data_IF_018798467253
#
_entry.id   IF_018798467253
#
_cell.length_a   1.000
_cell.length_b   1.000
_cell.length_c   1.000
_cell.angle_alpha   90.00
_cell.angle_beta   90.00
_cell.angle_gamma   90.00
#
_symmetry.space_group_name_H-M   'P 1'
#
loop_
_entity.id
_entity.type
_entity.pdbx_description
1 polymer ?
#
# COMPACT_ATOMS: atom_id res chain seq x y z
N UNK A 1 -1.00 21.32 -26.77
CA UNK A 1 -1.44 20.50 -25.39
C UNK A 1 -2.36 19.21 -26.12
N UNK A 2 -2.19 17.70 -26.14
CA UNK A 2 -2.74 17.03 -25.84
C UNK A 2 -4.05 16.95 -25.07
N UNK A 3 -5.33 17.26 -24.91
CA UNK A 3 -6.42 17.15 -24.60
C UNK A 3 -6.13 15.85 -23.84
N UNK A 4 -6.35 15.92 -22.77
CA UNK A 4 -6.36 14.97 -21.68
C UNK A 4 -7.56 13.62 -22.42
N UNK A 5 -7.57 12.56 -22.99
CA UNK A 5 -8.72 12.16 -23.28
C UNK A 5 -9.51 11.56 -21.94
N UNK A 6 -11.04 11.77 -22.32
CA UNK A 6 -11.90 11.15 -20.95
C UNK A 6 -11.08 9.56 -20.37
N UNK A 7 -10.46 9.13 -21.08
CA UNK A 7 -10.24 7.63 -20.88
C UNK A 7 -8.95 7.07 -19.71
N UNK A 8 -8.66 8.27 -19.95
CA UNK A 8 -6.97 8.43 -18.74
C UNK A 8 -7.29 9.87 -17.41
N UNK A 9 -7.20 8.94 -16.37
CA UNK A 9 -7.06 9.54 -15.29
C UNK A 9 -5.62 9.39 -14.24
N UNK A 10 -5.20 10.86 -13.84
CA UNK A 10 -4.27 10.69 -12.86
C UNK A 10 -5.04 10.67 -11.48
N UNK A 11 -4.29 9.76 -10.47
CA UNK A 11 -4.78 9.57 -9.76
C UNK A 11 -3.65 9.14 -8.55
N UNK A 12 -2.56 9.67 -8.66
CA UNK A 12 -1.58 10.07 -7.77
C UNK A 12 -0.86 11.32 -7.07
N UNK A 13 -0.51 11.17 -6.00
CA UNK A 13 0.52 12.56 -6.21
C UNK A 13 2.20 11.90 -7.15
N UNK A 14 2.45 13.07 -7.26
CA UNK A 14 3.49 13.10 -8.28
C UNK A 14 4.68 13.14 -7.08
N UNK A 15 5.99 12.23 -7.95
CA UNK A 15 7.54 11.95 -7.46
C UNK A 15 8.42 11.54 -8.58
N UNK A 16 9.70 12.65 -8.18
CA UNK A 16 10.16 13.05 -8.60
C UNK A 16 11.94 12.15 -8.71
N UNK A 17 12.52 12.05 -9.58
CA UNK A 17 14.00 11.28 -9.35
C UNK A 17 14.53 12.74 -9.81
N UNK A 18 16.53 12.04 -9.78
CA UNK A 18 17.54 13.14 -9.48
C UNK A 18 17.86 12.90 -10.91
N UNK A 19 16.86 12.62 -12.31
CA UNK A 19 17.57 12.43 -13.37
C UNK A 19 16.61 12.80 -14.33
N UNK A 20 15.80 13.99 -13.48
CA UNK A 20 15.06 14.55 -13.95
C UNK A 20 13.60 14.36 -14.82
N UNK A 21 12.96 12.97 -14.30
CA UNK A 21 11.82 12.28 -14.56
C UNK A 21 10.65 12.46 -13.34
N UNK A 22 9.92 12.67 -13.42
CA UNK A 22 8.14 12.63 -13.11
C UNK A 22 7.66 11.25 -13.13
N UNK A 23 7.28 10.64 -12.06
CA UNK A 23 6.14 9.60 -12.22
C UNK A 23 5.08 9.83 -11.10
N UNK A 24 3.69 9.36 -11.81
CA UNK A 24 2.36 9.50 -11.52
C UNK A 24 1.61 7.82 -11.89
N UNK A 25 0.81 7.92 -10.99
CA UNK A 25 -0.28 7.27 -11.57
C UNK A 25 -1.43 7.39 -12.35
N UNK A 26 -2.15 6.43 -13.15
CA UNK A 26 -3.49 7.02 -14.15
C UNK A 26 -3.83 5.56 -13.84
N UNK A 27 -5.33 5.91 -14.54
CA UNK A 27 -6.17 5.05 -14.73
C UNK A 27 -6.47 4.79 -16.13
N UNK A 28 -6.43 3.59 -16.92
CA UNK A 28 -6.31 3.32 -18.41
C UNK A 28 -7.53 2.21 -18.75
N UNK A 29 -8.52 2.82 -18.50
CA UNK A 29 -9.78 1.95 -19.25
C UNK A 29 -9.79 1.10 -18.08
N UNK A 30 -9.43 -0.03 -17.71
CA UNK A 30 -9.60 -0.70 -17.14
C UNK A 30 -8.37 -1.41 -16.03
N UNK A 31 -7.23 -0.69 -16.73
CA UNK A 31 -6.02 -0.99 -15.63
C UNK A 31 -5.23 0.50 -15.46
N UNK A 32 -4.95 -0.03 -14.29
CA UNK A 32 -4.23 1.29 -13.38
C UNK A 32 -2.48 0.96 -13.54
N UNK A 33 -2.05 2.45 -14.24
CA UNK A 33 -0.64 2.24 -14.69
C UNK A 33 0.17 3.10 -13.93
N UNK A 34 1.64 2.73 -13.88
CA UNK A 34 2.82 3.85 -13.50
C UNK A 34 3.10 4.53 -14.75
N UNK A 35 3.22 5.62 -14.82
CA UNK A 35 3.70 6.31 -15.81
C UNK A 35 5.43 7.31 -15.43
N UNK A 36 6.35 7.03 -16.36
CA UNK A 36 7.38 8.23 -16.05
C UNK A 36 7.20 8.98 -17.35
N UNK A 37 7.41 10.42 -16.87
CA UNK A 37 7.47 11.51 -18.18
C UNK A 37 8.42 12.24 -17.80
N UNK A 38 9.81 12.52 -18.78
CA UNK A 38 10.69 13.08 -18.96
C UNK A 38 10.41 14.19 -18.86
N UNK A 39 11.12 15.08 -18.32
CA UNK A 39 10.41 16.83 -17.77
C UNK A 39 11.43 17.66 -18.97
N UNK A 40 12.68 16.88 -19.27
CA UNK A 40 12.97 17.89 -20.77
C UNK A 40 12.02 17.72 -21.91
N UNK A 41 11.96 16.29 -22.38
CA UNK A 41 11.56 15.88 -23.57
C UNK A 41 9.92 15.98 -23.68
N UNK A 42 9.12 15.89 -22.64
CA UNK A 42 8.07 15.61 -22.23
C UNK A 42 7.38 14.08 -22.69
N UNK A 43 8.40 12.92 -23.19
CA UNK A 43 8.04 12.16 -23.54
C UNK A 43 7.52 11.52 -22.13
N UNK A 44 6.57 10.83 -22.23
CA UNK A 44 5.53 9.78 -21.53
C UNK A 44 5.77 8.50 -22.00
N UNK A 45 5.92 7.41 -20.79
CA UNK A 45 6.38 6.21 -21.07
C UNK A 45 5.57 5.14 -20.12
N UNK A 46 4.95 4.23 -20.05
CA UNK A 46 4.58 3.38 -19.42
C UNK A 46 5.38 2.48 -17.90
N UNK A 47 5.70 2.31 -16.96
CA UNK A 47 6.21 2.01 -15.87
C UNK A 47 6.11 0.58 -15.99
N UNK A 48 4.83 0.40 -15.44
CA UNK A 48 4.04 -0.46 -14.92
C UNK A 48 2.48 -0.08 -14.92
N UNK A 49 1.64 -1.66 -14.86
CA UNK A 49 0.51 -1.83 -15.38
C UNK A 49 -0.30 -2.92 -14.65
N UNK A 50 -1.00 -2.42 -13.86
CA UNK A 50 -1.93 -4.12 -13.18
C UNK A 50 -3.56 -3.63 -14.24
N UNK A 51 -3.44 -5.13 -15.28
CA UNK A 51 -5.10 -5.04 -15.58
C UNK A 51 -5.78 -5.32 -14.81
N UNK A 52 -7.24 -5.32 -15.55
CA UNK A 52 -8.49 -5.62 -14.65
C UNK A 52 -8.70 -5.01 -13.27
N UNK A 53 -8.23 -3.72 -13.15
CA UNK A 53 -8.67 -3.03 -12.01
C UNK A 53 -9.62 -1.93 -12.41
N UNK A 54 -10.21 -1.77 -11.77
CA UNK A 54 -11.95 -1.03 -11.70
C UNK A 54 -11.65 0.53 -11.53
N UNK A 55 -11.86 1.25 -12.28
CA UNK A 55 -11.74 2.77 -12.28
C UNK A 55 -12.22 3.24 -10.48
N UNK A 56 -12.17 2.22 -9.58
CA UNK A 56 -13.01 2.95 -8.39
C UNK A 56 -12.19 2.63 -7.09
N UNK A 57 -10.36 3.32 -7.69
CA UNK A 57 -9.33 2.90 -6.85
C UNK A 57 -9.07 2.40 -5.63
N UNK A 58 -8.87 1.15 -5.87
CA UNK A 58 -8.26 0.11 -4.60
C UNK A 58 -6.69 0.16 -5.25
N UNK A 59 -6.37 0.96 -6.07
CA UNK A 59 -4.72 0.48 -6.40
C UNK A 59 -4.14 2.21 -6.28
N UNK A 60 -3.46 2.32 -5.46
CA UNK A 60 -2.49 3.80 -5.63
C UNK A 60 -1.14 3.42 -5.76
N UNK A 61 -0.40 4.63 -6.23
CA UNK A 61 0.68 4.71 -5.50
C UNK A 61 1.47 5.06 -4.02
N UNK A 62 1.39 4.39 -3.24
CA UNK A 62 1.83 4.43 -2.14
C UNK A 62 2.80 5.57 -1.82
N UNK A 63 4.10 5.35 -2.58
CA UNK A 63 5.62 5.92 -2.32
C UNK A 63 6.57 5.71 -3.37
N UNK A 64 7.52 6.44 -3.45
CA UNK A 64 8.57 6.13 -4.15
C UNK A 64 9.91 7.04 -3.13
N UNK A 65 10.82 5.99 -2.88
CA UNK A 65 12.67 6.21 -2.13
C UNK A 65 13.15 6.45 -3.06
N UNK A 66 13.61 6.50 -3.82
CA UNK A 66 14.36 6.76 -5.04
C UNK A 66 15.18 5.30 -5.42
N UNK A 67 14.35 4.54 -4.57
CA UNK A 67 15.15 3.16 -5.12
C UNK A 67 14.14 2.17 -5.46
N UNK A 68 12.60 2.37 -4.92
CA UNK A 68 11.53 1.39 -4.92
C UNK A 68 10.22 2.42 -5.39
N UNK A 69 9.34 2.28 -5.87
CA UNK A 69 7.86 2.32 -5.90
C UNK A 69 7.04 1.51 -5.05
N UNK A 70 6.22 1.56 -4.17
CA UNK A 70 5.80 1.02 -3.15
C UNK A 70 4.28 1.16 -4.16
N UNK A 71 3.57 0.34 -4.36
CA UNK A 71 2.37 0.36 -5.13
C UNK A 71 1.31 -0.56 -3.94
N UNK A 72 0.58 0.38 -3.57
CA UNK A 72 -0.75 -0.50 -2.77
C UNK A 72 -1.92 -1.01 -3.57
N UNK A 73 -2.38 -2.17 -3.56
CA UNK A 73 -3.83 -2.33 -3.97
C UNK A 73 -4.38 -3.43 -3.28
N UNK A 74 -5.33 -3.10 -2.94
CA UNK A 74 -6.70 -3.65 -2.19
C UNK A 74 -7.43 -4.54 -2.84
N UNK A 75 -8.41 -5.53 -2.39
CA UNK A 75 -9.46 -6.47 -2.66
C UNK A 75 -10.44 -4.95 -3.46
N UNK A 76 -10.96 -5.83 -4.28
CA UNK A 76 -12.19 -5.65 -4.94
C UNK A 76 -13.11 -5.27 -4.11
N UNK A 77 -13.48 -3.91 -3.55
CA UNK A 77 -14.50 -4.03 -2.46
C UNK A 77 -15.93 -3.78 -3.60
N UNK A 78 -16.08 -3.62 -4.91
CA UNK A 78 -17.38 -3.18 -5.65
C UNK A 78 -18.36 -4.28 -5.04
N UNK A 79 -17.74 -5.43 -5.43
CA UNK A 79 -18.42 -6.50 -4.64
C UNK A 79 -19.51 -6.35 -3.27
N UNK A 80 -19.24 -5.32 -2.80
CA UNK A 80 -19.47 -4.81 -0.91
C UNK A 80 -18.67 -5.24 -0.36
N UNK A 81 -18.43 -4.31 0.93
CA UNK A 81 -17.63 -4.72 2.36
C UNK A 81 -18.13 -6.12 2.83
N UNK A 82 -19.44 -6.05 2.37
CA UNK A 82 -20.27 -7.70 3.40
C UNK A 82 -19.53 -8.73 2.67
N UNK A 83 -18.70 -8.47 1.59
CA UNK A 83 -18.31 -9.86 0.30
C UNK A 83 -16.98 -10.30 0.42
N UNK A 84 -16.15 -9.23 1.15
CA UNK A 84 -14.89 -9.07 1.70
C UNK A 84 -14.71 -10.55 2.84
N UNK A 85 -13.54 -10.86 2.45
CA UNK A 85 -13.44 -12.17 2.92
C UNK A 85 -12.24 -11.95 3.83
N UNK A 86 -11.44 -12.96 4.59
CA UNK A 86 -10.35 -12.86 5.19
C UNK A 86 -8.86 -13.48 4.37
N UNK A 87 -9.49 -14.61 3.09
CA UNK A 87 -8.79 -14.49 2.36
C UNK A 87 -8.69 -13.54 0.88
N UNK A 88 -9.25 -12.28 1.35
CA UNK A 88 -9.16 -11.17 0.15
C UNK A 88 -8.04 -10.24 0.40
N UNK A 89 -6.79 -10.53 0.47
CA UNK A 89 -5.31 -9.59 1.18
C UNK A 89 -5.47 -8.10 0.25
N UNK A 90 -4.96 -7.27 1.03
CA UNK A 90 -4.05 -6.26 0.63
C UNK A 90 -2.74 -6.59 0.22
N UNK A 91 -2.37 -5.73 -0.75
CA UNK A 91 -0.98 -6.33 -1.38
C UNK A 91 -0.16 -5.22 -1.76
N UNK A 92 0.80 -4.73 -1.65
CA UNK A 92 1.95 -4.04 -1.78
C UNK A 92 2.78 -4.66 -2.63
N UNK A 93 2.79 -3.96 -3.93
CA UNK A 93 4.11 -4.16 -5.20
C UNK A 93 5.20 -3.36 -4.75
N UNK A 94 5.99 -3.98 -4.46
CA UNK A 94 7.70 -3.44 -4.52
C UNK A 94 8.24 -3.61 -6.03
N UNK A 95 8.29 -2.31 -6.34
CA UNK A 95 8.68 -2.32 -7.77
C UNK A 95 10.32 -1.31 -8.24
N UNK A 96 10.89 -2.10 -9.07
CA UNK A 96 12.35 -0.82 -9.30
C UNK A 96 11.86 0.05 -10.32
N UNK A 97 12.86 1.00 -10.51
CA UNK A 97 12.76 2.04 -11.04
C UNK A 97 12.09 1.54 -12.82
N UNK A 98 12.31 0.27 -12.83
CA UNK A 98 12.21 -0.14 -14.35
C UNK A 98 10.56 -0.44 -14.38
N UNK A 99 9.97 -0.64 -13.12
CA UNK A 99 8.60 -1.20 -12.76
C UNK A 99 8.82 -2.57 -12.68
N UNK A 100 10.18 -3.30 -12.56
CA UNK A 100 10.17 -5.01 -12.23
C UNK A 100 9.73 -5.15 -10.43
N UNK A 101 8.71 -5.94 -10.83
CA UNK A 101 8.54 -6.54 -9.42
C UNK A 101 9.56 -7.18 -8.85
N UNK A 102 9.99 -6.93 -7.51
CA UNK A 102 11.25 -7.44 -6.83
C UNK A 102 10.91 -8.21 -5.41
N UNK A 103 9.94 -8.05 -5.30
CA UNK A 103 9.10 -8.39 -4.23
C UNK A 103 7.34 -7.44 -3.81
N UNK A 104 6.73 -8.75 -2.98
CA UNK A 104 5.31 -8.51 -2.53
C UNK A 104 5.01 -8.34 -1.03
N UNK A 105 4.26 -7.14 -0.61
CA UNK A 105 3.90 -8.02 0.94
C UNK A 105 2.44 -7.84 1.39
N UNK A 106 2.27 -9.03 1.50
CA UNK A 106 1.22 -9.49 1.41
C UNK A 106 0.50 -8.79 2.98
N UNK A 107 -0.95 -8.40 3.17
CA UNK A 107 -1.44 -7.77 4.43
C UNK A 107 -2.76 -8.47 4.80
N UNK A 108 -3.23 -9.26 5.71
CA UNK A 108 -4.08 -9.99 5.77
C UNK A 108 -5.61 -9.09 6.60
N UNK A 109 -6.43 -8.92 6.38
CA UNK A 109 -7.30 -8.16 6.79
C UNK A 109 -7.79 -9.12 8.25
N UNK A 110 -7.67 -8.16 9.46
CA UNK A 110 -8.09 -8.34 10.71
C UNK A 110 -10.16 -9.09 11.00
N UNK A 111 -10.63 -8.05 9.82
CA UNK A 111 -12.06 -8.85 10.25
C UNK A 111 -12.84 -8.10 8.88
N UNK A 112 -13.82 -9.11 8.46
CA UNK A 112 -14.85 -8.33 7.09
C UNK A 112 -15.68 -7.11 7.27
N UNK A 113 -15.31 -6.46 8.33
CA UNK A 113 -15.96 -5.41 8.97
C UNK A 113 -15.96 -4.41 8.56
N UNK A 114 -14.13 -3.89 8.42
CA UNK A 114 -13.39 -3.08 8.27
C UNK A 114 -12.44 -3.27 6.93
N UNK A 115 -12.22 -2.55 5.98
CA UNK A 115 -11.21 -2.80 5.30
C UNK A 115 -9.59 -2.48 6.05
N UNK A 116 -9.21 -3.01 5.76
CA UNK A 116 -7.41 -2.75 5.92
C UNK A 116 -6.86 -1.64 5.58
N UNK A 117 -5.99 -1.01 5.38
CA UNK A 117 -5.04 -0.12 5.09
C UNK A 117 -3.90 0.09 5.38
N UNK A 118 -2.89 0.47 3.97
CA UNK A 118 -1.49 0.31 4.25
C UNK A 118 -1.25 1.45 3.68
N UNK A 119 0.15 2.34 4.98
CA UNK A 119 0.52 3.62 4.16
C UNK A 119 2.12 3.13 4.67
N UNK A 120 2.57 3.52 3.20
CA UNK A 120 4.00 3.35 3.00
C UNK A 120 4.70 5.07 3.46
N UNK A 121 5.02 4.82 4.88
CA UNK A 121 5.42 6.19 5.43
C UNK A 121 6.69 7.11 4.57
N UNK A 122 7.40 6.13 4.08
CA UNK A 122 8.56 6.64 3.71
C UNK A 122 9.58 5.45 3.91
N UNK A 123 11.45 5.54 3.57
CA UNK A 123 11.99 4.87 4.50
C UNK A 123 13.37 5.38 3.78
N UNK A 124 13.97 5.31 4.27
CA UNK A 124 15.98 5.59 3.93
C UNK A 124 16.09 4.32 3.46
N UNK A 125 17.95 4.49 3.23
CA UNK A 125 18.68 3.52 1.99
C UNK A 125 18.14 2.36 2.97
N UNK A 126 17.84 2.03 4.04
CA UNK A 126 17.76 0.75 4.71
C UNK A 126 16.52 0.14 5.34
N UNK A 127 16.02 0.97 5.46
CA UNK A 127 14.39 0.62 6.22
C UNK A 127 13.12 1.05 5.59
N UNK A 128 12.24 0.25 5.32
CA UNK A 128 10.97 1.21 5.02
C UNK A 128 9.61 0.73 6.19
N UNK A 129 9.60 2.69 6.41
CA UNK A 129 8.90 2.02 7.44
C UNK A 129 6.68 1.93 7.36
N UNK A 130 6.29 1.39 7.48
CA UNK A 130 5.28 0.44 7.16
C UNK A 130 3.91 0.94 8.46
N UNK A 131 3.05 1.66 8.14
CA UNK A 131 1.64 1.90 9.41
C UNK A 131 0.68 1.00 8.55
N UNK A 132 -0.14 0.18 9.20
CA UNK A 132 -1.17 -0.30 8.46
C UNK A 132 -2.31 -0.18 9.60
N UNK A 133 -3.70 -0.27 9.29
CA UNK A 133 -4.86 -0.21 10.24
C UNK A 133 -5.38 -1.16 9.14
N UNK A 134 -6.42 -1.86 11.00
CA UNK A 134 -7.66 -3.36 10.57
C UNK A 134 -6.87 -4.19 9.64
N UNK A 135 -5.42 -4.68 9.89
CA UNK A 135 -4.61 -6.11 8.96
C UNK A 135 -4.37 -6.87 10.51
N UNK A 136 -4.27 -7.88 10.16
CA UNK A 136 -4.06 -9.07 11.22
C UNK A 136 -2.60 -8.53 11.66
N UNK A 137 -2.65 -8.42 13.41
CA UNK A 137 -1.88 -8.01 14.19
C UNK A 137 -0.48 -9.40 14.12
N UNK A 138 -1.27 -10.72 14.28
CA UNK A 138 -0.14 -12.02 14.29
C UNK A 138 0.95 -12.49 13.02
N UNK A 139 0.42 -11.22 12.16
CA UNK A 139 1.76 -11.30 11.40
C UNK A 139 3.05 -10.43 11.11
N UNK A 140 2.99 -9.78 12.19
CA UNK A 140 3.79 -8.85 12.93
C UNK A 140 4.73 -9.63 13.54
N UNK A 141 4.63 -10.35 14.22
CA UNK A 141 4.96 -11.25 15.39
C UNK A 141 4.74 -10.41 16.59
N UNK A 142 4.20 -9.73 16.67
CA UNK A 142 4.15 -8.44 18.06
C UNK A 142 4.52 -9.52 19.49
N UNK A 143 4.85 -8.70 20.30
CA UNK A 143 5.02 -9.34 21.50
C UNK A 143 3.69 -9.62 22.14
N UNK A 144 3.88 -10.15 23.34
CA UNK A 144 2.83 -10.68 24.18
C UNK A 144 1.96 -9.90 24.81
N UNK A 145 3.10 -8.35 24.96
CA UNK A 145 2.22 -7.51 26.04
C UNK A 145 1.86 -7.17 25.21
N UNK A 146 2.64 -6.57 23.73
CA UNK A 146 1.36 -5.68 22.54
C UNK A 146 0.05 -6.29 22.43
N UNK A 147 0.25 -7.63 22.16
CA UNK A 147 -0.70 -8.67 21.72
C UNK A 147 -2.04 -8.00 23.13
N UNK A 148 -1.83 -8.12 24.22
CA UNK A 148 -2.67 -8.32 25.51
C UNK A 148 -3.44 -6.55 25.11
N UNK A 149 -2.61 -5.97 25.01
CA UNK A 149 -3.12 -4.26 24.67
C UNK A 149 -3.85 -4.01 23.97
N UNK A 150 -3.76 -4.91 22.73
CA UNK A 150 -4.82 -5.01 21.51
C UNK A 150 -5.61 -5.96 21.23
N UNK A 151 -5.62 -6.77 22.11
CA UNK A 151 -7.15 -7.84 22.59
C UNK A 151 -7.67 -6.65 23.93
N UNK A 152 -6.94 -6.11 24.48
CA UNK A 152 -7.97 -5.01 25.70
C UNK A 152 -8.41 -4.37 24.87
N UNK A 153 -8.00 -3.52 23.77
CA UNK A 153 -8.27 -2.70 23.26
C UNK A 153 -9.92 -2.70 22.26
N UNK A 154 -9.40 -4.28 21.47
CA UNK A 154 -10.43 -4.46 20.71
C UNK A 154 -11.75 -4.89 21.14
N UNK A 155 -11.88 -5.78 22.55
CA UNK A 155 -12.98 -5.78 24.00
C UNK A 155 -13.62 -4.62 23.89
N UNK A 156 -12.75 -3.14 24.40
CA UNK A 156 -13.34 -2.04 24.42
C UNK A 156 -14.22 -1.65 23.61
N UNK A 157 -13.96 -1.67 22.11
CA UNK A 157 -13.68 -1.19 20.70
C UNK A 157 -15.63 -1.88 20.59
N UNK A 158 -15.22 -3.74 20.92
CA UNK A 158 -16.72 -4.48 20.93
C UNK A 158 -17.80 -3.85 22.26
N UNK A 159 -17.56 -3.23 23.21
CA UNK A 159 -18.54 -2.95 24.35
C UNK A 159 -19.07 -1.66 24.05
N UNK A 160 -18.49 -0.80 23.65
CA UNK A 160 -18.78 0.96 23.71
C UNK A 160 -19.34 1.31 22.32
N UNK A 161 -19.54 0.13 21.45
CA UNK A 161 -20.68 0.39 20.27
C UNK A 161 -19.76 1.20 18.88
N UNK A 162 -19.81 0.76 17.88
CA UNK A 162 -19.08 1.42 16.33
C UNK A 162 -18.91 2.98 16.41
N UNK A 163 -19.56 3.47 16.90
CA UNK A 163 -19.40 4.98 17.04
C UNK A 163 -18.51 5.76 17.38
N UNK A 164 -17.61 4.44 18.19
CA UNK A 164 -16.31 4.74 19.04
C UNK A 164 -15.47 4.05 18.59
N UNK A 165 -15.56 3.64 17.39
CA UNK A 165 -14.12 2.63 16.65
C UNK A 165 -12.74 3.33 16.90
N UNK A 166 -12.07 3.55 17.55
CA UNK A 166 -10.52 3.76 17.45
C UNK A 166 -9.93 2.84 16.37
N UNK A 167 -9.23 3.47 15.30
CA UNK A 167 -8.62 2.18 14.68
C UNK A 167 -7.26 2.20 14.95
N UNK A 168 -7.01 0.25 15.18
CA UNK A 168 -6.02 0.15 15.39
C UNK A 168 -4.20 0.01 14.74
N UNK A 169 -3.88 1.39 14.86
CA UNK A 169 -2.67 1.52 13.86
C UNK A 169 -1.30 0.83 14.67
N UNK A 170 -0.42 0.00 13.27
CA UNK A 170 0.58 -0.26 13.72
C UNK A 170 1.49 -0.40 12.82
N UNK A 171 2.51 0.21 13.77
CA UNK A 171 3.84 0.97 12.74
C UNK A 171 4.86 -0.28 13.19
N UNK A 172 5.47 -0.21 11.68
CA UNK A 172 6.74 -1.79 11.59
C UNK A 172 7.86 -1.39 10.44
N UNK A 173 8.74 -2.02 10.95
CA UNK A 173 9.91 -1.18 9.33
C UNK A 173 10.30 -2.83 9.33
N UNK A 174 10.49 -2.21 8.11
CA UNK A 174 11.60 -3.88 7.07
C UNK A 174 12.41 -3.50 6.50
N UNK A 175 13.85 -3.98 7.06
CA UNK A 175 14.80 -3.96 6.58
C UNK A 175 15.13 -4.09 4.89
N UNK A 176 15.22 -3.54 4.20
CA UNK A 176 15.08 -3.58 2.60
C UNK A 176 16.01 -4.37 2.14
N UNK A 177 16.94 -5.13 2.81
CA UNK A 177 17.98 -5.89 2.02
C UNK A 177 16.84 -7.54 2.44
N UNK A 178 15.61 -7.69 3.14
CA UNK A 178 14.70 -8.81 2.68
C UNK A 178 14.08 -8.83 1.56
N UNK A 179 14.13 -7.44 0.94
CA UNK A 179 13.42 -7.56 -0.17
C UNK A 179 13.56 -8.57 -1.48
N UNK A 180 12.86 -9.16 -1.65
CA UNK A 180 13.13 -10.41 -2.87
C UNK A 180 14.25 -11.23 -2.20
N UNK A 181 14.45 -11.71 -1.22
CA UNK A 181 14.92 -13.42 -0.39
C UNK A 181 13.81 -13.83 -0.12
N UNK A 182 12.07 -13.68 0.07
CA UNK A 182 11.35 -14.64 0.82
C UNK A 182 11.47 -14.25 2.35
N UNK A 183 12.21 -13.71 2.86
CA UNK A 183 12.57 -13.43 4.41
C UNK A 183 11.92 -12.25 4.49
N UNK A 184 11.19 -11.75 5.16
CA UNK A 184 10.32 -10.60 5.73
C UNK A 184 10.22 -10.67 7.13
N UNK A 185 11.42 -9.99 8.27
CA UNK A 185 11.25 -9.61 9.58
C UNK A 185 10.92 -8.26 9.76
N UNK A 186 9.77 -7.91 10.45
CA UNK A 186 9.06 -6.96 10.68
C UNK A 186 9.49 -6.30 12.03
N UNK A 187 10.43 -5.40 11.88
CA UNK A 187 10.21 -4.68 13.58
C UNK A 187 9.28 -3.84 13.75
N UNK A 188 8.85 -4.24 15.06
CA UNK A 188 7.48 -3.54 15.51
C UNK A 188 7.82 -1.98 16.14
N UNK A 189 7.19 -0.56 15.53
CA UNK A 189 7.84 0.09 16.70
C UNK A 189 6.68 0.27 17.60
N UNK A 190 6.92 0.33 18.86
CA UNK A 190 6.17 0.77 20.06
C UNK A 190 6.10 1.60 20.09
N UNK A 191 4.97 2.92 20.61
CA UNK A 191 5.46 4.08 20.99
C UNK A 191 5.84 3.51 22.70
N UNK A 192 6.95 4.36 23.31
CA UNK A 192 6.63 4.16 24.95
C UNK A 192 6.20 4.80 25.47
#
# INVERSE_FOLDING_TARGET
>A
SKKADSKHWVTSELFYDKDGNMYFAGVDSSAWCLYRMNLKTQEISEVFKLDNKSTRNYTKLAGYDGQYFYVFDKPDLSKGIKNITTDDKNIVYILDTNGEIKDTLEFNQESTKTTADVNILGGDRRYLLVTTTDTDIQQFKASSELMSKYEELKKRMETEGSSKLAQVCLSAVLDKADIGTGNKEWIQITPE
#
